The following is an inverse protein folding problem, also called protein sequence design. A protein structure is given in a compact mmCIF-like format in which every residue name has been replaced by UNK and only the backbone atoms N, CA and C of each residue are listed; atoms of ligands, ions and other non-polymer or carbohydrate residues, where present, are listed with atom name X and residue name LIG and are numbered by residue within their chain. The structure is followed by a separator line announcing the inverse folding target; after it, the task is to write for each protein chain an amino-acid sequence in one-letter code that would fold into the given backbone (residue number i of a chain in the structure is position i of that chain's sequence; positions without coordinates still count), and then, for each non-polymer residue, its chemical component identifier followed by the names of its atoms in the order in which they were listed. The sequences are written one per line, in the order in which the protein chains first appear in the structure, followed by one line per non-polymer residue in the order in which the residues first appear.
data_IF_041566254113
#
_entry.id   IF_041566254113
#
_cell.length_a   1.000
_cell.length_b   1.000
_cell.length_c   1.000
_cell.angle_alpha   90.00
_cell.angle_beta   90.00
_cell.angle_gamma   90.00
#
_symmetry.space_group_name_H-M   'P 1'
#
loop_
_entity.id
_entity.type
_entity.pdbx_description
1 polymer ?
#
# COMPACT_ATOMS: atom_id res chain seq x y z
N UNK A 1 -14.45 6.38 -29.31
CA UNK A 1 -14.60 6.86 -27.91
C UNK A 1 -14.66 5.05 -27.62
N UNK A 2 -13.20 4.18 -26.99
CA UNK A 2 -13.92 2.92 -26.24
C UNK A 2 -13.52 3.63 -25.35
N UNK A 3 -14.63 3.19 -24.23
CA UNK A 3 -15.47 3.25 -23.12
C UNK A 3 -14.72 2.15 -22.23
N UNK A 4 -13.71 1.89 -21.87
CA UNK A 4 -12.90 1.36 -20.66
C UNK A 4 -13.95 0.56 -19.73
N UNK A 5 -14.10 -0.41 -19.84
CA UNK A 5 -15.11 -1.02 -18.67
C UNK A 5 -14.63 -1.44 -17.41
N UNK A 6 -14.93 -0.52 -16.17
CA UNK A 6 -14.04 -0.32 -15.08
C UNK A 6 -14.72 -2.01 -14.75
N UNK A 7 -13.78 -2.84 -14.18
CA UNK A 7 -13.57 -3.93 -13.76
C UNK A 7 -13.89 -3.85 -12.29
N UNK A 8 -14.91 -4.32 -11.53
CA UNK A 8 -15.61 -4.48 -10.38
C UNK A 8 -14.48 -4.46 -9.67
N UNK A 9 -14.39 -3.94 -8.39
CA UNK A 9 -13.30 -4.36 -7.61
C UNK A 9 -13.56 -5.71 -7.21
N UNK A 10 -12.31 -6.45 -6.63
CA UNK A 10 -12.53 -7.73 -6.26
C UNK A 10 -13.43 -7.94 -4.79
N UNK A 11 -13.88 -9.44 -4.79
CA UNK A 11 -15.00 -9.43 -3.67
C UNK A 11 -14.37 -9.18 -2.57
N UNK A 12 -14.50 -7.85 -1.90
CA UNK A 12 -13.50 -7.65 -0.69
C UNK A 12 -14.92 -8.24 0.09
N UNK A 13 -14.55 -8.51 1.78
CA UNK A 13 -15.62 -8.27 2.42
C UNK A 13 -15.97 -7.44 2.92
N UNK A 14 -16.96 -7.73 2.95
CA UNK A 14 -18.54 -6.72 2.86
C UNK A 14 -18.08 -5.85 4.25
N UNK A 15 -17.72 -6.19 5.10
CA UNK A 15 -17.45 -5.25 6.35
C UNK A 15 -15.55 -4.48 6.03
N UNK A 16 -14.57 -4.79 5.49
CA UNK A 16 -14.02 -4.34 4.88
C UNK A 16 -14.79 -3.35 3.30
N UNK A 17 -15.50 -3.41 3.06
CA UNK A 17 -15.61 -2.61 1.87
C UNK A 17 -16.74 -1.15 2.21
N UNK A 18 -17.35 -1.67 3.75
CA UNK A 18 -18.51 -0.62 4.25
C UNK A 18 -17.17 0.32 4.97
N UNK A 19 -16.09 -0.26 5.73
CA UNK A 19 -15.21 0.52 6.54
C UNK A 19 -13.91 1.25 5.73
N UNK A 20 -14.14 0.91 4.34
CA UNK A 20 -13.07 1.42 3.25
C UNK A 20 -14.15 2.94 3.05
N UNK A 21 -15.42 2.27 2.58
CA UNK A 21 -16.83 3.59 2.11
C UNK A 21 -16.90 4.38 3.12
N UNK A 22 -16.41 4.67 4.92
CA UNK A 22 -16.62 5.14 5.62
C UNK A 22 -15.44 6.21 5.74
N UNK A 23 -13.65 5.91 5.56
CA UNK A 23 -13.14 6.35 5.29
C UNK A 23 -13.07 7.35 4.13
N UNK A 24 -13.07 6.99 2.46
CA UNK A 24 -13.46 7.60 2.11
C UNK A 24 -14.22 9.24 2.48
N UNK A 25 -15.66 8.68 2.99
CA UNK A 25 -16.37 9.60 3.19
C UNK A 25 -15.54 10.64 4.06
N UNK A 26 -14.87 10.26 4.93
CA UNK A 26 -14.41 11.14 6.11
C UNK A 26 -13.37 12.06 5.02
N UNK A 27 -12.27 11.46 4.26
CA UNK A 27 -11.21 11.81 3.21
C UNK A 27 -12.27 13.00 2.87
N UNK A 28 -13.29 12.38 2.01
CA UNK A 28 -13.98 13.56 1.22
C UNK A 28 -14.46 14.77 2.10
N UNK A 29 -15.06 14.41 3.61
CA UNK A 29 -15.19 15.90 4.33
C UNK A 29 -14.09 16.74 4.81
N UNK A 30 -13.02 16.18 5.46
CA UNK A 30 -11.67 17.04 5.63
C UNK A 30 -11.28 17.60 4.24
N UNK A 31 -11.43 17.04 3.22
CA UNK A 31 -11.11 17.77 1.87
C UNK A 31 -11.70 18.72 1.20
N UNK A 32 -13.01 19.26 2.22
CA UNK A 32 -13.75 20.26 1.89
C UNK A 32 -13.32 21.87 2.63
N UNK A 33 -12.68 20.78 3.65
CA UNK A 33 -12.38 22.19 4.61
C UNK A 33 -11.02 23.04 4.03
N UNK A 34 -11.50 24.65 4.50
CA UNK A 34 -10.82 25.92 3.64
C UNK A 34 -9.11 25.78 4.27
N UNK A 35 -8.50 24.56 4.72
CA UNK A 35 -7.29 25.02 5.28
C UNK A 35 -6.74 23.19 4.89
N UNK A 36 -7.48 22.43 4.45
CA UNK A 36 -7.28 21.24 3.84
C UNK A 36 -6.51 21.09 2.90
N UNK A 37 -5.54 20.68 2.13
CA UNK A 37 -5.00 20.42 1.10
C UNK A 37 -5.92 18.65 0.77
N UNK A 38 -5.60 18.33 -0.83
CA UNK A 38 -6.00 16.57 -0.80
C UNK A 38 -4.88 15.89 -0.16
N UNK A 39 -3.68 16.20 0.09
CA UNK A 39 -2.95 15.64 0.47
C UNK A 39 -3.14 15.79 1.74
N UNK A 40 -3.55 16.49 2.61
CA UNK A 40 -3.79 16.72 4.25
C UNK A 40 -4.73 15.42 4.25
N UNK A 41 -6.23 15.57 3.61
CA UNK A 41 -7.32 15.04 3.54
C UNK A 41 -6.55 13.50 3.50
N UNK A 42 -5.63 12.67 2.80
CA UNK A 42 -5.46 12.00 2.31
C UNK A 42 -4.58 11.51 3.40
N UNK A 43 -4.16 12.13 4.00
CA UNK A 43 -2.97 11.79 5.58
C UNK A 43 -3.64 11.16 6.51
N UNK A 44 -5.39 11.77 6.25
CA UNK A 44 -6.09 10.74 7.25
C UNK A 44 -6.17 9.57 7.15
N UNK A 45 -6.44 9.26 5.94
CA UNK A 45 -6.27 7.58 5.61
C UNK A 45 -4.83 7.42 6.13
N UNK A 46 -3.91 7.82 5.38
CA UNK A 46 -2.41 6.91 5.46
C UNK A 46 -1.69 6.60 6.47
N UNK A 47 -1.97 7.54 7.81
CA UNK A 47 -1.33 8.07 9.00
C UNK A 47 -2.93 7.45 9.94
N UNK A 48 -3.48 7.64 9.88
CA UNK A 48 -4.44 7.30 10.83
C UNK A 48 -5.43 5.82 10.65
N UNK A 49 -6.08 5.98 9.31
CA UNK A 49 -7.39 5.45 9.66
C UNK A 49 -6.78 3.63 8.87
N UNK A 50 -5.37 3.70 8.40
CA UNK A 50 -4.44 2.94 7.75
C UNK A 50 -4.34 1.35 8.94
N UNK A 51 -4.55 1.91 10.20
CA UNK A 51 -3.98 0.91 11.18
C UNK A 51 -5.31 0.44 11.15
N UNK A 52 -6.17 0.57 11.10
CA UNK A 52 -8.01 -0.49 11.31
C UNK A 52 -7.76 -1.27 10.27
N UNK A 53 -7.66 -1.03 8.76
CA UNK A 53 -7.73 -1.67 7.36
C UNK A 53 -6.88 -2.58 6.93
N UNK A 54 -5.14 -2.22 7.29
CA UNK A 54 -3.95 -2.56 6.82
C UNK A 54 -4.26 -3.85 7.07
N UNK A 55 -4.43 -4.85 8.12
CA UNK A 55 -3.63 -6.32 7.92
C UNK A 55 -5.72 -6.72 7.04
N UNK A 56 -6.50 -6.23 6.92
CA UNK A 56 -7.50 -6.91 5.90
C UNK A 56 -6.79 -6.58 4.18
N UNK A 57 -6.52 -5.47 4.32
CA UNK A 57 -5.83 -4.57 3.12
C UNK A 57 -4.45 -4.69 2.14
N UNK A 58 -3.30 -4.81 2.89
CA UNK A 58 -1.91 -4.88 2.79
C UNK A 58 -1.91 -6.47 1.84
N UNK A 59 -1.37 -6.18 1.14
CA UNK A 59 -0.78 -8.01 0.70
C UNK A 59 0.86 -7.49 0.22
N UNK A 60 1.41 -8.68 0.32
CA UNK A 60 2.81 -9.12 0.32
C UNK A 60 2.93 -9.16 -1.18
N UNK A 61 3.75 -9.41 -1.65
CA UNK A 61 3.96 -9.80 -3.36
C UNK A 61 4.37 -10.65 -3.78
N UNK A 62 5.05 -11.28 -3.04
CA UNK A 62 6.27 -12.45 -2.36
C UNK A 62 7.81 -11.64 -3.05
N UNK A 63 7.86 -10.77 -3.09
CA UNK A 63 9.23 -10.16 -3.41
C UNK A 63 9.75 -9.41 -2.25
N UNK A 64 11.19 -9.51 -1.69
CA UNK A 64 12.38 -9.08 -0.84
C UNK A 64 13.11 -8.91 -1.49
N UNK A 65 13.93 -7.55 -0.60
CA UNK A 65 14.97 -7.33 -1.73
C UNK A 65 16.25 -7.99 -1.52
N UNK A 66 17.65 -7.83 -2.09
CA UNK A 66 18.72 -8.87 -1.79
C UNK A 66 19.45 -8.37 -0.91
N UNK A 67 19.20 -7.40 -0.31
CA UNK A 67 20.01 -6.60 1.06
C UNK A 67 18.94 -6.72 2.07
N UNK A 68 17.61 -7.00 1.80
CA UNK A 68 16.75 -7.28 3.20
C UNK A 68 16.66 -9.15 3.00
N UNK A 69 17.14 -9.98 2.07
CA UNK A 69 17.54 -11.45 1.86
C UNK A 69 18.60 -11.61 2.78
N UNK A 70 19.70 -11.24 2.51
CA UNK A 70 20.44 -11.60 3.31
C UNK A 70 21.20 -10.94 4.70
N UNK A 71 20.39 -11.33 5.33
CA UNK A 71 20.26 -10.81 6.68
C UNK A 71 21.17 -9.86 7.24
N UNK A 72 20.44 -8.46 7.07
CA UNK A 72 21.03 -7.27 7.31
C UNK A 72 20.18 -7.17 8.51
N UNK A 73 21.13 -6.55 9.61
CA UNK A 73 20.86 -5.87 10.77
C UNK A 73 20.06 -4.51 10.52
N UNK A 74 20.05 -4.00 10.06
CA UNK A 74 19.02 -3.05 9.58
C UNK A 74 18.29 -2.88 9.60
N UNK A 75 17.08 -2.03 9.88
CA UNK A 75 15.67 -2.34 9.86
C UNK A 75 15.28 -2.51 8.79
N UNK A 76 13.81 -3.10 8.50
CA UNK A 76 13.31 -3.81 8.06
C UNK A 76 12.08 -2.90 7.90
N UNK A 77 11.63 -2.69 6.13
CA UNK A 77 10.50 -2.03 5.58
C UNK A 77 9.55 -2.88 4.90
N UNK A 78 7.98 -2.37 4.65
CA UNK A 78 6.95 -2.87 4.16
C UNK A 78 6.64 -1.93 2.93
N UNK A 79 7.73 -1.55 2.08
CA UNK A 79 7.48 -0.78 0.87
C UNK A 79 6.28 -0.67 -0.30
N UNK A 80 5.75 0.26 -0.03
CA UNK A 80 4.66 0.43 -1.40
C UNK A 80 5.18 1.15 -2.61
N UNK A 81 5.70 0.13 -2.78
CA UNK A 81 6.35 0.31 -4.35
C UNK A 81 5.51 1.33 -5.57
N UNK A 82 3.79 0.71 -5.56
CA UNK A 82 3.03 1.78 -6.31
C UNK A 82 2.60 3.27 -6.25
N UNK A 83 3.58 4.00 -4.82
CA UNK A 83 3.36 5.02 -4.60
C UNK A 83 1.91 5.78 -4.13
N UNK A 84 1.07 5.10 -3.09
CA UNK A 84 -0.49 4.66 -3.28
C UNK A 84 -0.24 6.70 -2.44
N UNK A 85 0.39 7.31 -1.44
CA UNK A 85 0.20 8.40 -1.60
C UNK A 85 0.14 9.96 -2.23
N UNK A 86 0.72 9.51 -3.46
CA UNK A 86 0.85 10.46 -4.58
C UNK A 86 -0.30 10.00 -5.29
N UNK A 87 -1.27 8.67 -5.89
CA UNK A 87 -2.23 8.50 -6.74
C UNK A 87 -3.39 8.95 -5.33
N UNK A 88 -3.48 8.38 -4.64
CA UNK A 88 -4.23 8.65 -3.45
C UNK A 88 -4.51 10.43 -3.23
N UNK A 89 -3.52 11.18 -3.51
CA UNK A 89 -3.86 13.03 -3.41
C UNK A 89 -4.41 13.16 -4.37
N UNK A 90 -3.93 12.80 -5.86
CA UNK A 90 -4.69 13.39 -7.03
C UNK A 90 -6.18 12.75 -7.16
N UNK A 91 -6.49 11.99 -6.99
CA UNK A 91 -7.85 10.78 -6.94
C UNK A 91 -8.58 11.74 -5.67
N UNK A 92 -8.56 12.40 -4.24
CA UNK A 92 -8.65 13.00 -3.63
C UNK A 92 -8.94 14.26 -4.60
N UNK A 93 -7.65 15.30 -4.79
CA UNK A 93 -8.13 16.29 -5.77
C UNK A 93 -9.20 16.68 -6.55
N UNK A 94 -9.03 15.12 -7.36
CA UNK A 94 -9.90 15.18 -8.89
C UNK A 94 -11.43 15.17 -8.16
N UNK A 95 -11.86 14.57 -6.82
CA UNK A 95 -12.89 13.99 -6.91
C UNK A 95 -13.90 15.57 -6.14
N UNK A 96 -12.62 16.21 -5.53
CA UNK A 96 -12.80 17.15 -5.09
C UNK A 96 -13.27 18.81 -6.11
N UNK A 97 -12.42 18.66 -6.75
CA UNK A 97 -12.93 19.38 -7.97
C UNK A 97 -13.58 19.08 -9.04
N UNK A 98 -14.47 18.16 -8.78
CA UNK A 98 -15.05 17.93 -10.28
C UNK A 98 -16.23 17.42 -9.09
N UNK A 99 -16.68 17.64 -7.93
CA UNK A 99 -17.57 17.16 -6.92
C UNK A 99 -17.93 15.59 -6.89
N UNK A 100 -16.93 14.77 -7.17
CA UNK A 100 -17.67 13.72 -7.61
C UNK A 100 -17.75 12.69 -6.19
N UNK A 101 -18.93 11.86 -5.85
CA UNK A 101 -19.18 11.01 -4.70
C UNK A 101 -18.89 9.51 -5.56
N UNK A 102 -17.10 9.23 -5.33
CA UNK A 102 -16.79 8.06 -6.09
C UNK A 102 -16.15 7.09 -5.27
N UNK A 103 -16.66 6.28 -4.26
CA UNK A 103 -15.92 5.26 -3.42
C UNK A 103 -15.65 4.66 -3.79
N UNK A 104 -16.04 3.69 -4.65
CA UNK A 104 -15.43 2.60 -5.38
C UNK A 104 -13.99 2.78 -6.22
N UNK A 105 -13.93 3.93 -7.03
CA UNK A 105 -12.73 4.48 -7.37
C UNK A 105 -11.69 4.60 -6.24
N UNK A 106 -11.95 4.96 -4.89
CA UNK A 106 -11.06 5.02 -3.85
C UNK A 106 -10.84 4.07 -3.73
N UNK A 107 -11.83 3.27 -3.28
CA UNK A 107 -11.55 1.48 -2.93
C UNK A 107 -10.77 0.45 -3.33
N UNK A 108 -10.73 0.30 -5.03
CA UNK A 108 -10.35 0.11 -5.84
C UNK A 108 -9.06 0.51 -6.38
N UNK A 109 -8.23 1.79 -5.92
CA UNK A 109 -6.91 2.16 -5.78
C UNK A 109 -6.08 1.71 -4.75
N UNK A 110 -6.51 1.31 -3.58
CA UNK A 110 -6.49 1.53 -2.43
C UNK A 110 -6.24 -0.35 -1.84
N UNK A 111 -7.14 -1.42 -2.79
CA UNK A 111 -6.83 -2.23 -3.12
C UNK A 111 -5.56 -2.73 -4.09
N UNK A 112 -5.29 -2.10 -5.50
CA UNK A 112 -4.41 -2.09 -6.26
C UNK A 112 -3.19 -1.55 -5.59
N UNK A 113 -3.18 -0.35 -5.01
CA UNK A 113 -1.45 -0.14 -4.59
C UNK A 113 -1.58 -0.20 -2.94
N UNK A 114 -1.93 -0.74 -2.24
CA UNK A 114 -1.82 -1.62 -0.64
C UNK A 114 -1.02 -2.83 -0.88
N UNK A 115 0.06 -2.76 -2.25
CA UNK A 115 0.43 -3.85 -2.35
C UNK A 115 2.62 -3.51 -1.69
N UNK A 116 2.59 -4.53 -0.87
CA UNK A 116 4.32 -4.54 -0.66
C UNK A 116 5.18 -5.29 -1.04
N UNK A 117 6.46 -5.03 -0.85
CA UNK A 117 7.89 -5.43 -0.77
C UNK A 117 8.64 -5.47 0.87
N UNK A 118 8.90 -6.58 0.70
CA UNK A 118 9.68 -6.34 1.91
C UNK A 118 11.29 -5.81 1.33
N UNK A 119 11.78 -4.07 2.07
CA UNK A 119 13.15 -3.89 1.88
C UNK A 119 13.65 -3.80 2.95
N UNK A 120 14.88 -3.52 2.85
CA UNK A 120 15.63 -2.43 3.86
C UNK A 120 14.92 -0.89 4.40
N UNK A 121 15.11 -0.72 5.63
CA UNK A 121 15.24 0.82 5.45
C UNK A 121 15.58 2.15 4.55
N UNK A 122 17.46 2.01 4.62
CA UNK A 122 17.74 2.57 3.37
C UNK A 122 17.49 2.37 2.18
N UNK A 123 16.70 0.87 1.78
CA UNK A 123 16.68 1.28 0.40
C UNK A 123 14.56 1.62 0.35
N UNK A 124 14.13 1.84 0.93
CA UNK A 124 12.60 2.66 1.00
C UNK A 124 13.17 4.04 0.97
N UNK A 125 14.37 4.61 1.65
CA UNK A 125 14.53 5.98 1.30
C UNK A 125 15.30 6.36 -0.24
N UNK A 126 15.93 5.02 -0.34
CA UNK A 126 16.42 5.74 -1.88
C UNK A 126 15.72 5.18 -2.51
N UNK A 127 14.60 4.12 -2.66
CA UNK A 127 13.36 4.62 -3.57
C UNK A 127 12.38 5.71 -4.31
N UNK A 128 12.54 6.06 -2.54
CA UNK A 128 11.87 7.37 -2.18
C UNK A 128 12.48 8.65 -3.08
N UNK A 129 13.56 8.60 -3.49
CA UNK A 129 14.57 9.57 -3.73
C UNK A 129 14.64 9.42 -5.68
N UNK A 130 14.40 7.83 -5.64
CA UNK A 130 14.44 7.79 -7.24
C UNK A 130 12.74 8.02 -7.72
N UNK A 131 11.78 8.34 -7.01
CA UNK A 131 10.93 8.41 -7.37
C UNK A 131 9.96 6.45 -6.99
N UNK A 132 10.37 6.08 -6.95
CA UNK A 132 9.75 4.41 -6.76
C UNK A 132 10.71 4.14 -8.29
N UNK A 133 11.52 4.23 -8.86
CA UNK A 133 12.43 4.01 -9.79
C UNK A 133 12.96 2.90 -9.07
N UNK A 134 13.18 1.47 -8.90
CA UNK A 134 14.01 0.57 -8.32
C UNK A 134 15.24 0.46 -8.74
N UNK A 135 15.60 0.57 -9.94
CA UNK A 135 16.79 0.65 -11.25
C UNK A 135 17.61 1.79 -10.42
N UNK A 136 16.89 2.85 -10.76
CA UNK A 136 18.02 3.83 -9.83
C UNK A 136 18.12 4.16 -8.27
N UNK A 137 17.23 3.32 -7.45
CA UNK A 137 17.17 3.66 -6.18
C UNK A 137 18.68 1.54 -6.51
N UNK A 138 19.50 1.21 -7.07
CA UNK A 138 19.91 0.20 -6.90
C UNK A 138 19.47 -1.16 -6.07
N UNK A 139 18.03 -1.02 -6.36
CA UNK A 139 17.09 -2.56 -4.93
C UNK A 139 17.13 -3.35 -6.17
N UNK A 140 17.45 -4.56 -6.09
CA UNK A 140 17.26 -5.82 -6.46
C UNK A 140 15.94 -6.77 -5.90
N UNK A 141 15.10 -7.17 -6.72
CA UNK A 141 14.46 -7.96 -5.95
C UNK A 141 14.38 -9.66 -6.39
N UNK A 142 13.99 -9.89 -5.04
CA UNK A 142 14.14 -11.92 -5.54
C UNK A 142 13.12 -12.32 -4.85
N UNK A 143 12.55 -13.16 -5.33
CA UNK A 143 11.32 -13.84 -5.25
C UNK A 143 11.43 -14.53 -3.68
N UNK A 144 10.19 -14.51 -2.99
CA UNK A 144 10.29 -15.21 -1.54
C UNK A 144 10.64 -16.70 -1.43
N UNK A 145 10.30 -17.57 -2.69
CA UNK A 145 10.96 -19.48 -2.77
C UNK A 145 11.93 -19.00 -2.59
N UNK A 146 12.84 -18.05 -3.33
CA UNK A 146 14.49 -18.90 -3.71
C UNK A 146 15.09 -18.43 -2.19
N UNK A 147 14.58 -17.72 -0.99
CA UNK A 147 15.04 -17.20 0.16
C UNK A 147 15.14 -18.77 0.34
N UNK A 148 16.15 -18.90 1.27
CA UNK A 148 16.60 -19.84 2.59
C UNK A 148 15.60 -20.19 3.90
N UNK A 149 15.19 -21.05 4.39
CA UNK A 149 13.83 -21.26 4.61
C UNK A 149 14.03 -20.37 6.14
N UNK A 150 14.60 -20.88 6.82
CA UNK A 150 15.45 -20.23 8.19
C UNK A 150 14.92 -18.33 8.05
N UNK A 151 15.43 -18.28 7.04
CA UNK A 151 15.28 -16.64 6.25
C UNK A 151 13.77 -16.41 6.33
N UNK A 152 13.05 -17.36 5.55
CA UNK A 152 11.55 -17.02 5.54
C UNK A 152 10.96 -16.75 6.51
N UNK A 153 11.13 -17.92 7.39
CA UNK A 153 10.36 -18.09 9.19
C UNK A 153 10.79 -16.70 9.59
N UNK A 154 11.79 -16.09 9.70
CA UNK A 154 12.10 -14.81 10.33
C UNK A 154 11.70 -13.41 9.82
N UNK A 155 11.79 -13.83 8.51
CA UNK A 155 10.82 -12.35 7.75
C UNK A 155 9.38 -12.74 8.05
N UNK A 156 8.66 -13.81 7.85
CA UNK A 156 7.21 -13.65 7.98
C UNK A 156 6.86 -13.01 9.59
N UNK A 157 7.61 -13.86 10.49
CA UNK A 157 7.73 -13.18 12.16
C UNK A 157 7.81 -11.82 12.47
N UNK A 158 8.88 -11.43 11.65
CA UNK A 158 8.95 -9.96 11.79
C UNK A 158 8.24 -8.65 10.62
N UNK A 159 7.38 -9.21 9.64
CA UNK A 159 7.24 -8.78 8.60
C UNK A 159 5.75 -8.61 7.83
N UNK A 160 5.64 -10.17 7.69
CA UNK A 160 4.46 -10.43 7.50
C UNK A 160 3.05 -10.69 8.73
N UNK A 161 3.37 -11.36 9.06
CA UNK A 161 2.43 -11.86 10.98
C UNK A 161 2.01 -10.56 11.24
N UNK A 162 0.36 -10.47 11.19
CA UNK A 162 -0.27 -9.66 11.19
C UNK A 162 -0.10 -8.28 10.60
N UNK A 163 0.78 -8.25 9.89
CA UNK A 163 1.73 -6.61 9.07
C UNK A 163 0.38 -6.95 7.48
N UNK A 164 0.18 -7.95 7.03
CA UNK A 164 -0.29 -8.12 5.50
C UNK A 164 -1.54 -9.23 5.68
N UNK A 165 -2.53 -9.46 4.62
CA UNK A 165 -3.66 -9.77 4.62
C UNK A 165 -3.67 -11.20 4.35
N UNK A 166 -2.43 -11.20 3.38
CA UNK A 166 -2.29 -12.58 2.79
C UNK A 166 -0.72 -13.56 3.62
N UNK A 167 -0.67 -13.06 4.69
CA UNK A 167 0.23 -13.48 5.41
C UNK A 167 0.45 -15.15 5.32
N UNK A 168 -0.64 -15.55 6.10
CA UNK A 168 -0.73 -17.20 5.78
C UNK A 168 -0.73 -18.01 4.78
N UNK A 169 -0.28 -17.30 3.32
CA UNK A 169 0.15 -17.73 2.22
C UNK A 169 1.25 -18.17 1.89
N UNK A 170 2.21 -17.49 2.99
CA UNK A 170 3.97 -17.68 3.20
C UNK A 170 3.98 -17.71 4.04
N UNK A 171 3.28 -18.55 5.42
CA UNK A 171 3.62 -19.10 6.05
C UNK A 171 4.45 -20.38 6.05
N UNK A 172 6.13 -20.64 6.87
CA UNK A 172 6.56 -21.59 6.90
C UNK A 172 6.18 -22.33 7.89
#
# INVERSE_FOLDING_TARGET
MLGTRMSSPPDLDPQLHAALKSIYEEVMWLSKRPNVTPGRARAWYTHIMAEAVKRKLRRFTGKVSEAAAAESDGPLMLEHFKRIQTTLTALVEKHRTERLSAPDAFIKTLVEFEHVHIVTRAENYAAMRAKGNYREAGIVLIPWKKLPEKRRADLWKKMLRGKVANADAFKI
#
